data_IF_742446962053
#
_entry.id   IF_742446962053
#
_cell.length_a   1.000
_cell.length_b   1.000
_cell.length_c   1.000
_cell.angle_alpha   90.00
_cell.angle_beta   90.00
_cell.angle_gamma   90.00
#
_symmetry.space_group_name_H-M   'P 1'
#
loop_
_entity.id
_entity.type
_entity.pdbx_description
1 polymer ?
#
# COMPACT_ATOMS: atom_id res chain seq x y z
N UNK A 1 67.55 -90.41 -11.69
CA UNK A 1 66.43 -90.43 -12.63
C UNK A 1 65.34 -89.34 -12.19
N UNK A 2 65.26 -88.01 -12.53
CA UNK A 2 64.98 -86.89 -11.97
C UNK A 2 64.11 -86.65 -12.91
N UNK A 3 62.42 -86.46 -12.02
CA UNK A 3 61.51 -85.39 -12.84
C UNK A 3 61.30 -84.51 -12.33
N UNK A 4 61.93 -83.33 -13.49
CA UNK A 4 60.88 -81.92 -13.13
C UNK A 4 60.12 -81.43 -12.91
N UNK A 5 59.80 -80.87 -11.47
CA UNK A 5 58.72 -79.63 -11.48
C UNK A 5 58.10 -78.88 -12.06
N UNK A 6 56.77 -78.65 -12.91
CA UNK A 6 56.34 -77.95 -13.46
C UNK A 6 55.92 -76.69 -12.29
N UNK A 7 56.31 -75.06 -12.23
CA UNK A 7 55.97 -74.13 -11.35
C UNK A 7 54.43 -73.37 -12.48
N UNK A 8 53.49 -73.56 -11.98
CA UNK A 8 52.29 -72.82 -12.47
C UNK A 8 52.19 -71.66 -12.44
N UNK A 9 52.80 -70.51 -12.67
CA UNK A 9 52.54 -69.16 -13.02
C UNK A 9 51.01 -68.64 -12.63
N UNK A 10 50.50 -68.38 -11.37
CA UNK A 10 49.21 -67.43 -11.36
C UNK A 10 49.42 -66.16 -12.28
N UNK A 11 49.21 -65.82 -13.48
CA UNK A 11 49.00 -64.53 -13.44
C UNK A 11 47.47 -63.62 -12.56
N UNK A 12 48.38 -62.96 -11.46
CA UNK A 12 46.84 -61.96 -11.08
C UNK A 12 46.42 -60.98 -11.86
N UNK A 13 45.08 -61.26 -12.12
CA UNK A 13 44.18 -59.87 -13.01
C UNK A 13 44.41 -59.09 -12.57
N UNK A 14 44.82 -57.33 -13.08
CA UNK A 14 44.68 -56.30 -12.69
C UNK A 14 42.95 -55.86 -12.50
N UNK A 15 43.00 -54.98 -11.51
CA UNK A 15 42.01 -54.85 -10.75
C UNK A 15 41.21 -53.56 -11.88
N UNK A 16 39.83 -53.94 -11.69
CA UNK A 16 39.13 -53.08 -12.92
C UNK A 16 38.80 -51.67 -12.72
N UNK A 17 39.48 -50.88 -12.83
CA UNK A 17 40.03 -49.48 -13.04
C UNK A 17 38.37 -48.47 -13.55
N UNK A 18 38.07 -49.41 -14.30
CA UNK A 18 37.32 -48.66 -15.51
C UNK A 18 35.48 -48.59 -14.30
N UNK A 19 35.06 -49.20 -13.81
CA UNK A 19 34.39 -49.01 -12.53
C UNK A 19 34.09 -48.07 -11.48
N UNK A 20 35.88 -47.49 -11.41
CA UNK A 20 35.93 -46.08 -10.26
C UNK A 20 35.55 -44.95 -10.87
N UNK A 21 35.59 -44.70 -12.22
CA UNK A 21 35.64 -44.12 -13.36
C UNK A 21 34.11 -43.59 -13.91
N UNK A 22 33.25 -44.03 -14.30
CA UNK A 22 32.03 -43.88 -14.25
C UNK A 22 31.65 -43.69 -12.95
N UNK A 23 31.48 -43.88 -12.14
CA UNK A 23 30.44 -43.29 -10.85
C UNK A 23 31.08 -41.92 -9.99
N UNK A 24 32.72 -41.77 -10.48
CA UNK A 24 33.08 -40.29 -10.13
C UNK A 24 32.66 -39.05 -11.50
N UNK A 25 32.43 -39.73 -12.35
CA UNK A 25 31.40 -39.40 -13.41
C UNK A 25 29.82 -39.02 -13.02
N UNK A 26 29.04 -39.88 -12.47
CA UNK A 26 27.40 -39.74 -12.48
C UNK A 26 28.10 -38.93 -11.07
N UNK A 27 28.63 -39.50 -10.32
CA UNK A 27 28.63 -38.06 -8.61
C UNK A 27 29.18 -36.90 -9.22
N UNK A 28 30.26 -36.43 -10.03
CA UNK A 28 30.47 -34.98 -10.37
C UNK A 28 28.84 -34.38 -11.30
N UNK A 29 28.24 -34.97 -12.22
CA UNK A 29 26.93 -34.26 -13.19
C UNK A 29 26.09 -34.08 -11.78
N UNK A 30 25.80 -35.34 -10.79
CA UNK A 30 24.95 -34.62 -10.05
C UNK A 30 24.80 -33.56 -8.98
N UNK A 31 26.49 -33.57 -8.58
CA UNK A 31 26.93 -32.35 -7.84
C UNK A 31 26.68 -30.87 -8.51
N UNK A 32 26.90 -31.39 -9.73
CA UNK A 32 27.03 -30.06 -11.07
C UNK A 32 25.51 -29.45 -11.17
N UNK A 33 24.67 -30.39 -10.87
CA UNK A 33 23.31 -30.72 -10.73
C UNK A 33 22.99 -29.85 -10.02
N UNK A 34 22.58 -30.03 -8.95
CA UNK A 34 22.07 -29.72 -7.60
C UNK A 34 23.16 -28.50 -7.61
N UNK A 35 24.26 -28.00 -7.89
CA UNK A 35 24.86 -26.67 -7.95
C UNK A 35 24.34 -25.52 -8.72
N UNK A 36 23.99 -25.88 -9.81
CA UNK A 36 23.41 -25.41 -10.80
C UNK A 36 21.75 -24.93 -10.72
N UNK A 37 21.08 -26.21 -9.69
CA UNK A 37 19.52 -26.01 -9.00
C UNK A 37 20.12 -24.64 -8.01
N UNK A 38 21.07 -24.71 -6.96
CA UNK A 38 20.86 -24.65 -5.87
C UNK A 38 21.30 -22.64 -5.98
N UNK A 39 21.79 -22.47 -7.46
CA UNK A 39 22.72 -21.36 -8.13
C UNK A 39 21.52 -20.34 -8.58
N UNK A 40 20.45 -21.25 -9.66
CA UNK A 40 19.06 -20.87 -10.18
C UNK A 40 17.78 -20.39 -8.72
N UNK A 41 17.87 -21.01 -7.83
CA UNK A 41 17.23 -20.90 -6.85
C UNK A 41 18.05 -19.92 -5.87
N UNK A 42 18.60 -19.30 -5.84
CA UNK A 42 19.53 -18.65 -5.19
C UNK A 42 19.29 -16.73 -5.65
N UNK A 43 19.30 -16.85 -7.21
CA UNK A 43 18.72 -16.01 -8.67
C UNK A 43 17.10 -15.33 -8.04
N UNK A 44 16.39 -16.16 -8.19
CA UNK A 44 14.72 -16.28 -7.75
C UNK A 44 14.66 -15.53 -6.40
N UNK A 45 15.57 -15.67 -5.44
CA UNK A 45 15.28 -15.01 -4.00
C UNK A 45 15.66 -13.81 -3.83
N UNK A 46 16.81 -13.76 -4.66
CA UNK A 46 17.40 -12.29 -5.07
C UNK A 46 16.66 -11.35 -5.34
N UNK A 47 16.51 -12.15 -6.61
CA UNK A 47 15.08 -10.87 -7.22
C UNK A 47 14.24 -10.58 -6.89
N UNK A 48 13.31 -11.56 -6.17
CA UNK A 48 12.05 -11.15 -5.40
C UNK A 48 12.91 -10.70 -4.06
N UNK A 49 13.42 -10.87 -3.29
CA UNK A 49 14.41 -9.84 -2.25
C UNK A 49 14.44 -8.22 -2.73
N UNK A 50 14.87 -8.08 -4.20
CA UNK A 50 15.05 -6.40 -4.51
C UNK A 50 13.62 -6.08 -4.87
N UNK A 51 12.39 -7.31 -5.21
CA UNK A 51 11.39 -6.48 -5.45
C UNK A 51 10.60 -6.39 -4.03
N UNK A 52 10.82 -6.78 -3.13
CA UNK A 52 10.26 -6.81 -2.25
C UNK A 52 10.63 -5.72 -1.38
N UNK A 53 11.93 -5.76 -1.19
CA UNK A 53 12.48 -4.07 -1.21
C UNK A 53 12.41 -2.75 -1.54
N UNK A 54 12.21 -3.18 -2.91
CA UNK A 54 11.28 -1.81 -3.18
C UNK A 54 9.98 -1.70 -3.31
N UNK A 55 8.85 -2.38 -2.38
CA UNK A 55 7.89 -2.28 -1.77
C UNK A 55 7.63 -2.04 -0.81
N UNK A 56 8.89 -2.57 0.49
CA UNK A 56 8.85 -1.92 1.45
C UNK A 56 9.27 -0.14 1.42
N UNK A 57 10.40 0.28 0.41
CA UNK A 57 10.61 1.08 0.35
C UNK A 57 10.73 1.83 -0.93
N UNK A 58 9.31 2.46 -1.17
CA UNK A 58 9.20 2.85 -2.32
C UNK A 58 9.80 4.46 -2.22
N UNK A 59 10.18 4.86 -3.53
CA UNK A 59 10.44 6.05 -3.99
C UNK A 59 9.66 7.53 -3.72
N UNK A 60 9.68 8.73 -2.88
CA UNK A 60 8.95 9.08 -2.67
C UNK A 60 9.54 10.74 -3.18
N UNK A 61 9.14 11.17 -4.10
CA UNK A 61 9.25 12.79 -4.23
C UNK A 61 9.35 13.70 -3.27
N UNK A 62 10.35 14.58 -3.13
CA UNK A 62 10.33 15.25 -1.71
C UNK A 62 9.43 16.76 -2.10
N UNK A 63 8.65 16.65 -0.74
CA UNK A 63 8.38 18.14 -0.83
C UNK A 63 8.56 19.40 -1.72
N UNK A 64 7.74 19.86 -2.41
CA UNK A 64 8.08 20.90 -3.65
C UNK A 64 7.94 22.30 -2.84
N UNK A 65 6.60 22.20 -2.19
CA UNK A 65 6.19 23.43 -1.98
C UNK A 65 4.54 23.53 -0.69
N UNK A 66 4.36 24.41 -0.42
CA UNK A 66 3.39 24.45 0.97
C UNK A 66 2.04 24.66 0.32
N UNK A 67 1.02 24.59 1.87
CA UNK A 67 -0.48 25.39 1.41
C UNK A 67 -0.46 26.96 1.13
N UNK A 68 0.21 27.26 1.90
CA UNK A 68 0.55 28.78 1.63
C UNK A 68 1.16 29.11 0.21
N UNK A 69 2.10 28.88 0.17
CA UNK A 69 2.90 29.09 -1.28
C UNK A 69 1.64 29.33 -2.37
N UNK A 70 0.82 27.65 -1.88
CA UNK A 70 0.04 27.39 -3.95
C UNK A 70 -1.35 27.37 -3.54
N UNK A 71 -1.62 27.79 -2.24
CA UNK A 71 -3.12 28.44 -2.00
C UNK A 71 -3.34 29.76 -1.05
N UNK A 72 -2.36 30.38 -0.86
CA UNK A 72 -2.17 30.68 0.56
C UNK A 72 -2.81 30.89 1.64
N UNK A 73 -3.34 29.58 1.89
CA UNK A 73 -3.75 28.46 3.29
C UNK A 73 -2.66 29.00 4.71
N UNK A 74 -3.24 29.37 5.37
CA UNK A 74 -2.55 29.73 6.40
C UNK A 74 -2.47 28.29 7.13
N UNK A 75 -1.30 27.45 7.85
CA UNK A 75 -0.90 26.70 8.21
C UNK A 75 -0.02 25.94 9.46
N UNK A 76 -0.19 25.20 10.29
CA UNK A 76 0.34 24.64 11.39
C UNK A 76 0.91 23.27 10.91
N UNK A 77 2.46 23.36 11.38
CA UNK A 77 3.63 22.20 11.03
C UNK A 77 3.45 21.59 12.41
N UNK A 78 2.80 20.00 11.93
CA UNK A 78 2.42 19.65 13.26
C UNK A 78 3.26 18.02 13.77
N UNK A 79 3.61 17.69 14.36
CA UNK A 79 4.33 16.00 14.24
C UNK A 79 3.90 15.86 15.48
N UNK A 80 3.19 14.21 15.41
CA UNK A 80 2.92 13.55 16.75
C UNK A 80 3.04 12.17 16.22
N UNK A 81 3.21 11.06 17.25
CA UNK A 81 3.53 9.68 17.24
C UNK A 81 2.17 8.88 16.71
N UNK A 82 2.41 7.97 15.82
CA UNK A 82 1.41 7.11 15.30
C UNK A 82 0.58 6.30 16.42
N UNK A 83 -0.53 5.63 16.36
CA UNK A 83 -1.08 5.25 16.97
C UNK A 83 -0.56 4.08 17.70
N UNK A 84 0.48 3.07 17.21
CA UNK A 84 1.40 2.48 17.62
C UNK A 84 2.47 2.24 18.64
N UNK A 85 2.77 3.96 17.71
CA UNK A 85 4.14 4.61 18.89
C UNK A 85 5.16 3.86 17.91
N UNK A 86 5.15 3.65 16.86
CA UNK A 86 6.17 2.46 15.97
C UNK A 86 6.93 4.01 15.09
N UNK A 87 6.23 4.77 14.43
CA UNK A 87 6.21 5.62 13.85
C UNK A 87 6.27 7.28 13.87
N UNK A 88 6.53 8.46 13.41
CA UNK A 88 5.82 9.09 13.85
C UNK A 88 5.34 10.19 12.54
N UNK A 89 4.59 10.86 12.22
CA UNK A 89 3.45 11.58 11.18
C UNK A 89 3.91 12.51 11.30
N UNK A 90 4.37 13.20 10.22
CA UNK A 90 4.78 14.59 9.61
C UNK A 90 3.33 15.51 8.62
N UNK A 91 2.73 16.36 9.66
CA UNK A 91 1.42 16.76 9.43
C UNK A 91 1.47 18.42 8.95
N UNK A 92 0.62 18.85 8.07
CA UNK A 92 0.03 20.39 7.76
C UNK A 92 -1.46 20.49 8.40
N UNK A 93 -1.66 20.95 9.38
CA UNK A 93 -3.13 21.28 9.89
C UNK A 93 -3.43 22.65 9.45
N UNK A 94 -4.55 22.96 8.23
CA UNK A 94 -5.38 24.07 8.00
C UNK A 94 -6.17 24.23 8.72
N UNK A 95 -5.94 25.04 9.36
CA UNK A 95 -7.65 25.67 10.34
C UNK A 95 -8.36 26.13 9.68
N UNK A 96 -9.59 26.27 9.81
CA UNK A 96 -10.65 26.71 9.15
C UNK A 96 -11.53 27.32 10.28
N UNK A 97 -11.78 29.05 10.29
CA UNK A 97 -12.61 29.70 11.07
C UNK A 97 -13.94 30.19 10.51
N UNK A 98 -14.58 29.73 11.57
CA UNK A 98 -16.30 30.57 11.35
C UNK A 98 -16.52 31.85 11.18
N UNK A 99 -16.54 32.39 10.82
CA UNK A 99 -17.57 33.94 10.09
C UNK A 99 -17.00 34.58 11.13
N UNK A 100 -17.38 35.52 11.48
CA UNK A 100 -16.81 36.93 12.63
C UNK A 100 -16.32 36.55 14.06
N UNK A 101 -16.70 35.41 14.45
CA UNK A 101 -16.79 34.80 15.89
C UNK A 101 -14.76 34.35 15.88
N UNK A 102 -14.31 34.21 14.50
CA UNK A 102 -13.13 33.55 14.64
C UNK A 102 -12.80 32.33 15.42
N UNK A 103 -13.83 31.47 15.66
CA UNK A 103 -13.66 30.16 16.17
C UNK A 103 -12.98 29.27 15.15
N UNK A 104 -12.46 28.48 15.57
CA UNK A 104 -11.99 27.01 14.50
C UNK A 104 -13.10 25.95 14.15
N UNK A 105 -13.02 25.64 13.24
CA UNK A 105 -13.85 25.12 12.71
C UNK A 105 -14.37 23.53 13.75
N UNK A 106 -15.23 22.92 13.69
CA UNK A 106 -15.61 21.74 14.41
C UNK A 106 -15.73 20.39 13.48
N UNK A 107 -15.52 20.69 12.32
CA UNK A 107 -14.96 20.15 11.57
C UNK A 107 -13.95 19.65 10.52
N UNK A 108 -13.56 18.59 10.88
CA UNK A 108 -11.94 18.57 9.82
C UNK A 108 -12.01 17.27 8.76
N UNK A 109 -11.36 17.30 7.80
CA UNK A 109 -10.94 16.60 6.89
C UNK A 109 -9.69 16.02 6.69
N UNK A 110 -9.32 14.69 6.80
CA UNK A 110 -8.02 14.49 6.69
C UNK A 110 -7.91 13.55 5.56
N UNK A 111 -7.10 14.50 4.67
CA UNK A 111 -6.09 13.97 3.26
C UNK A 111 -5.28 12.84 3.51
N UNK A 112 -5.62 11.55 2.93
CA UNK A 112 -4.96 10.03 3.08
C UNK A 112 -4.09 9.74 1.67
N UNK A 113 -3.47 9.92 1.74
CA UNK A 113 -2.15 9.75 0.09
C UNK A 113 -2.22 8.66 -0.11
N UNK A 114 -1.89 8.28 -1.27
CA UNK A 114 -1.46 6.91 -2.16
C UNK A 114 -0.27 6.50 -1.71
N UNK A 115 0.37 5.71 -2.60
CA UNK A 115 1.07 4.51 -2.15
C UNK A 115 2.53 5.12 -3.38
N UNK A 116 3.79 5.47 -2.54
CA UNK A 116 4.73 6.22 -3.45
C UNK A 116 4.66 7.81 -3.32
N UNK A 117 3.66 8.32 -2.66
CA UNK A 117 3.67 9.53 -2.64
C UNK A 117 3.90 10.29 -1.29
N UNK A 118 3.90 11.50 -1.09
CA UNK A 118 3.60 12.44 0.19
C UNK A 118 2.65 13.34 0.36
N UNK A 119 2.69 14.18 1.51
CA UNK A 119 1.13 14.98 1.61
C UNK A 119 0.62 15.72 0.37
N UNK A 120 1.59 16.04 -0.46
CA UNK A 120 1.79 17.43 -1.61
C UNK A 120 1.07 16.42 -2.86
N UNK A 121 1.40 15.54 -2.64
CA UNK A 121 1.05 13.87 -4.01
C UNK A 121 0.43 14.66 -5.36
N UNK A 122 1.58 14.93 -6.34
CA UNK A 122 1.55 15.34 -7.49
C UNK A 122 0.47 15.95 -8.38
N UNK A 123 0.03 14.05 -8.69
CA UNK A 123 -0.75 14.04 -9.49
C UNK A 123 -2.69 13.69 -8.89
N UNK A 124 -2.44 14.05 -7.93
CA UNK A 124 -3.77 14.58 -6.63
C UNK A 124 -3.91 15.96 -6.96
N UNK A 125 -4.75 16.81 -6.72
CA UNK A 125 -4.75 18.24 -6.76
C UNK A 125 -5.09 18.32 -5.40
N UNK A 126 -3.83 17.87 -3.98
CA UNK A 126 -4.15 17.75 -2.99
C UNK A 126 -4.36 19.52 -2.22
N UNK A 127 -3.69 20.65 -3.37
CA UNK A 127 -3.86 21.91 -2.57
C UNK A 127 -5.46 22.40 -3.19
N UNK A 128 -5.84 21.86 -4.28
CA UNK A 128 -7.21 22.54 -4.77
C UNK A 128 -8.51 21.44 -4.03
N UNK A 129 -7.98 20.38 -3.42
CA UNK A 129 -9.22 19.92 -2.38
C UNK A 129 -9.12 20.29 -1.24
N UNK A 130 -7.83 20.63 -1.09
CA UNK A 130 -7.65 21.73 0.81
C UNK A 130 -8.36 22.63 0.83
N UNK A 131 -7.97 24.07 -0.41
CA UNK A 131 -8.54 25.34 -0.17
C UNK A 131 -10.20 24.52 -0.72
N UNK A 132 -10.90 24.09 -1.42
CA UNK A 132 -12.26 23.68 -1.25
C UNK A 132 -12.81 23.02 -0.25
N UNK A 133 -12.12 22.46 0.82
CA UNK A 133 -12.38 22.27 1.94
C UNK A 133 -12.23 23.11 2.92
N UNK A 134 -11.36 23.82 3.13
CA UNK A 134 -11.66 25.15 3.64
C UNK A 134 -12.42 26.36 3.26
N UNK A 135 -12.74 26.39 2.35
CA UNK A 135 -13.66 27.24 1.83
C UNK A 135 -15.53 26.80 2.28
N UNK A 136 -15.30 25.35 2.47
CA UNK A 136 -16.78 24.53 3.46
C UNK A 136 -16.36 24.44 4.42
N UNK A 137 -15.44 25.76 4.72
CA UNK A 137 -15.73 25.42 6.88
C UNK A 137 -15.14 24.38 6.93
N UNK A 138 -14.17 23.90 6.54
CA UNK A 138 -13.22 22.14 7.31
C UNK A 138 -11.92 22.43 7.59
N UNK A 139 -11.40 22.33 8.93
CA UNK A 139 -10.41 22.18 9.00
C UNK A 139 -9.67 20.97 8.07
N UNK A 140 -8.03 20.95 7.45
CA UNK A 140 -7.91 20.51 6.39
C UNK A 140 -6.34 19.44 6.92
N UNK A 141 -6.02 18.03 7.44
CA UNK A 141 -5.32 17.87 7.64
C UNK A 141 -4.23 17.00 6.37
N UNK A 142 -2.95 17.27 6.41
CA UNK A 142 -2.77 17.03 5.25
C UNK A 142 -1.44 16.23 5.66
N UNK A 143 -1.22 14.77 5.85
CA UNK A 143 -0.02 14.23 6.36
C UNK A 143 1.05 13.39 5.76
N UNK A 144 2.33 13.37 5.99
CA UNK A 144 2.91 11.55 5.67
C UNK A 144 2.97 10.53 6.10
N UNK A 145 2.36 9.04 5.50
CA UNK A 145 3.11 8.20 5.73
C UNK A 145 4.05 7.88 6.14
N UNK A 146 4.50 6.99 7.21
CA UNK A 146 6.21 6.67 7.61
C UNK A 146 7.06 6.27 6.37
N UNK A 147 6.65 5.92 5.54
CA UNK A 147 7.72 5.81 4.42
C UNK A 147 7.97 7.02 3.51
N UNK A 148 6.76 7.96 3.96
CA UNK A 148 7.16 9.22 3.19
C UNK A 148 7.80 10.30 3.98
N UNK A 149 7.64 10.62 5.45
CA UNK A 149 8.08 11.00 6.49
C UNK A 149 9.59 11.48 6.13
N UNK A 150 10.00 12.35 6.07
CA UNK A 150 11.19 12.84 6.35
C UNK A 150 12.60 12.77 8.19
N UNK A 151 11.77 12.56 8.60
CA UNK A 151 11.71 12.37 10.04
C UNK A 151 11.93 11.14 10.58
N UNK A 152 10.92 10.17 9.84
CA UNK A 152 11.64 8.81 10.09
C UNK A 152 10.99 7.99 8.73
N UNK A 153 12.09 7.72 8.13
CA UNK A 153 12.50 6.79 6.87
C UNK A 153 11.87 5.30 7.38
N UNK A 154 10.22 5.43 7.19
CA UNK A 154 9.74 3.77 7.93
C UNK A 154 9.07 3.08 6.51
N UNK A 155 9.54 1.52 6.47
CA UNK A 155 9.15 0.56 5.60
C UNK A 155 7.55 0.82 5.15
N UNK A 156 6.70 0.97 3.93
CA UNK A 156 5.64 0.97 3.81
C UNK A 156 5.10 -0.58 4.02
N UNK A 157 3.82 -0.61 5.03
CA UNK A 157 3.39 -1.89 5.42
C UNK A 157 2.15 -2.25 4.82
N UNK A 158 1.57 -1.78 3.91
CA UNK A 158 0.56 -1.83 3.29
C UNK A 158 -0.94 -2.08 3.86
N UNK A 159 -1.07 -0.48 4.93
CA UNK A 159 -2.17 -0.33 5.89
C UNK A 159 -1.95 -0.96 7.08
N UNK A 160 -1.13 -2.02 7.81
CA UNK A 160 -0.49 -2.19 8.45
C UNK A 160 -0.37 -1.21 9.94
N UNK A 161 0.75 -0.48 9.47
CA UNK A 161 1.31 0.23 10.34
C UNK A 161 0.69 2.11 9.49
N UNK A 162 0.17 2.15 8.58
CA UNK A 162 -0.43 3.25 7.56
C UNK A 162 -1.63 3.74 8.44
N UNK A 163 -2.39 2.64 8.88
CA UNK A 163 -3.73 2.89 9.86
C UNK A 163 -3.57 3.34 11.21
N UNK A 164 -2.64 2.81 11.77
CA UNK A 164 -2.40 3.60 13.02
C UNK A 164 -1.73 4.85 12.86
N UNK A 165 -1.26 5.67 11.59
CA UNK A 165 -0.44 6.82 11.75
C UNK A 165 -1.50 7.92 10.75
N UNK A 166 -2.71 7.23 10.18
CA UNK A 166 -4.01 7.75 9.88
C UNK A 166 -4.87 8.01 11.38
N UNK A 167 -5.03 6.76 12.04
CA UNK A 167 -5.41 7.24 13.43
C UNK A 167 -5.09 8.18 14.72
N UNK A 168 -3.72 8.60 14.33
CA UNK A 168 -3.15 9.03 14.99
C UNK A 168 -3.80 10.80 14.37
N UNK A 169 -3.57 10.72 13.44
CA UNK A 169 -4.26 12.16 12.82
C UNK A 169 -5.55 12.33 13.07
N UNK A 170 -6.74 11.41 13.32
CA UNK A 170 -7.56 11.48 13.64
C UNK A 170 -7.71 11.83 15.20
N UNK A 171 -7.11 10.93 15.89
CA UNK A 171 -7.00 11.70 17.33
C UNK A 171 -6.59 13.07 17.56
N UNK A 172 -5.42 13.48 16.37
CA UNK A 172 -4.83 15.20 16.47
C UNK A 172 -6.09 15.63 16.34
N UNK A 173 -7.30 15.54 15.62
CA UNK A 173 -8.59 16.30 14.75
C UNK A 173 -8.92 16.26 16.31
N UNK A 174 -9.22 15.36 16.80
CA UNK A 174 -9.77 14.59 18.22
C UNK A 174 -9.45 16.03 19.41
N UNK A 175 -8.58 15.81 19.35
CA UNK A 175 -7.72 16.89 20.73
C UNK A 175 -7.78 18.66 20.08
N UNK A 176 -8.09 18.74 18.60
CA UNK A 176 -8.16 19.94 18.27
C UNK A 176 -9.82 20.21 18.33
N UNK A 177 -10.38 19.40 19.10
CA UNK A 177 -11.94 19.62 19.60
C UNK A 177 -13.07 19.60 18.22
N UNK A 178 -12.70 18.59 16.56
CA UNK A 178 -13.25 18.25 15.89
C UNK A 178 -14.75 17.54 16.49
N UNK A 179 -15.41 17.72 16.10
CA UNK A 179 -16.82 16.65 16.39
C UNK A 179 -16.94 16.44 14.98
N UNK A 180 -16.79 16.27 14.07
CA UNK A 180 -17.11 15.52 13.38
C UNK A 180 -15.79 15.66 11.80
N UNK A 181 -14.90 14.30 11.31
CA UNK A 181 -14.23 14.03 11.07
C UNK A 181 -14.41 12.87 9.47
N UNK A 182 -13.89 13.19 8.55
CA UNK A 182 -14.09 12.50 7.40
C UNK A 182 -12.92 12.63 6.78
N UNK A 183 -12.35 11.08 6.43
CA UNK A 183 -11.22 10.90 5.54
C UNK A 183 -11.32 10.63 4.05
N UNK A 184 -10.33 11.30 3.53
CA UNK A 184 -10.94 11.18 2.28
C UNK A 184 -9.22 10.51 1.75
N UNK A 185 -9.04 9.10 0.98
CA UNK A 185 -8.05 8.51 0.81
C UNK A 185 -8.16 8.23 -0.34
N UNK A 186 -6.95 8.52 -0.86
CA UNK A 186 -6.24 8.56 -2.58
C UNK A 186 -5.95 7.01 -2.58
N UNK A 187 -6.35 5.71 -3.98
CA UNK A 187 -5.77 4.90 -4.03
C UNK A 187 -5.30 3.72 -2.46
N UNK A 188 -4.11 3.28 -1.73
CA UNK A 188 -3.45 3.18 -0.62
C UNK A 188 -4.37 3.91 0.24
N UNK A 189 -4.02 4.88 0.12
CA UNK A 189 -5.23 5.44 1.09
C UNK A 189 -6.28 5.61 1.79
N UNK A 190 -7.14 5.10 0.24
CA UNK A 190 -8.23 4.62 0.33
C UNK A 190 -8.59 3.22 1.25
N UNK A 191 -7.94 2.17 1.00
CA UNK A 191 -7.99 1.05 1.53
C UNK A 191 -7.59 1.20 3.21
N UNK A 192 -6.34 2.21 3.55
CA UNK A 192 -5.72 2.44 4.93
C UNK A 192 -7.23 2.90 5.68
N UNK A 193 -7.86 3.70 4.91
CA UNK A 193 -8.96 4.35 5.50
C UNK A 193 -10.16 3.67 6.10
N UNK A 194 -10.16 2.42 4.54
CA UNK A 194 -11.24 1.38 5.71
C UNK A 194 -10.85 0.57 6.87
N UNK A 195 -9.12 0.37 6.87
CA UNK A 195 -8.31 -0.36 7.92
C UNK A 195 -9.36 0.65 9.19
N UNK A 196 -8.81 1.91 9.42
CA UNK A 196 -8.58 2.76 10.13
C UNK A 196 -10.29 2.79 10.64
N UNK A 197 -11.32 2.58 9.62
CA UNK A 197 -12.70 2.94 10.20
C UNK A 197 -13.23 1.37 11.05
N UNK A 198 -12.36 0.15 10.76
CA UNK A 198 -12.89 -0.57 11.48
C UNK A 198 -12.38 -0.78 13.19
N UNK A 199 -11.28 0.16 13.31
CA UNK A 199 -10.75 0.32 14.56
C UNK A 199 -10.80 1.79 15.59
N UNK A 200 -11.75 2.79 14.83
CA UNK A 200 -11.99 4.03 15.48
C UNK A 200 -13.74 4.20 15.34
N UNK A 201 -14.04 4.70 16.38
CA UNK A 201 -15.44 5.53 16.28
C UNK A 201 -15.70 6.78 15.92
N UNK A 202 -14.68 7.79 16.04
CA UNK A 202 -14.47 9.19 15.78
C UNK A 202 -14.17 9.30 14.08
N UNK A 203 -14.42 8.54 13.09
CA UNK A 203 -14.47 9.03 11.92
C UNK A 203 -16.08 8.60 11.46
N UNK A 204 -16.68 9.87 10.76
CA UNK A 204 -17.93 9.85 10.40
C UNK A 204 -18.17 9.51 9.33
N UNK A 205 -17.55 9.78 8.24
CA UNK A 205 -17.32 9.34 6.90
C UNK A 205 -16.39 8.98 5.82
N UNK A 206 -16.50 8.39 4.92
CA UNK A 206 -15.28 8.19 4.26
C UNK A 206 -15.30 8.56 2.83
N UNK A 207 -14.48 9.49 2.17
CA UNK A 207 -14.42 9.64 0.13
C UNK A 207 -13.29 8.85 -0.32
N UNK A 208 -13.67 7.75 -0.76
CA UNK A 208 -12.29 6.91 -1.47
C UNK A 208 -12.31 7.03 -2.96
N UNK A 209 -11.51 7.77 -3.12
CA UNK A 209 -10.99 7.76 -4.67
C UNK A 209 -9.92 6.77 -4.99
N UNK A 210 -10.08 5.82 -5.87
CA UNK A 210 -9.51 5.27 -6.97
C UNK A 210 -8.50 3.97 -5.88
N UNK A 211 -10.24 3.80 -4.99
CA UNK A 211 -9.33 2.50 -4.23
C UNK A 211 -8.77 1.38 -4.48
N UNK A 212 -7.47 1.69 -3.79
CA UNK A 212 -6.62 0.16 -3.51
C UNK A 212 -6.53 -0.30 -2.89
N UNK A 213 -7.24 -1.83 -2.58
CA UNK A 213 -7.05 -2.79 -1.61
C UNK A 213 -5.88 -3.33 -1.64
N UNK A 214 -5.14 -2.86 -0.26
CA UNK A 214 -3.76 -4.04 -0.61
C UNK A 214 -3.55 -5.60 -0.22
N UNK A 215 -3.54 -6.33 -1.20
CA UNK A 215 -3.76 -7.53 -0.80
C UNK A 215 -2.21 -8.37 -1.74
N UNK A 216 -1.65 -9.55 -1.82
CA UNK A 216 -0.65 -10.52 -2.44
C UNK A 216 -1.33 -9.99 -3.60
N UNK A 217 -2.46 -10.38 -3.98
CA UNK A 217 -3.50 -10.72 -5.37
C UNK A 217 -3.27 -9.57 -6.04
N UNK A 218 -3.88 -8.18 -5.61
CA UNK A 218 -3.90 -6.89 -6.10
C UNK A 218 -2.56 -6.81 -6.32
N UNK A 219 -1.36 -6.46 -5.30
CA UNK A 219 0.23 -5.93 -5.63
C UNK A 219 0.53 -6.91 -7.21
N UNK A 220 0.44 -8.34 -7.36
CA UNK A 220 1.18 -8.91 -8.01
C UNK A 220 0.18 -8.50 -9.52
N UNK A 221 -1.03 -8.00 -9.19
CA UNK A 221 -1.37 -6.99 -10.84
C UNK A 221 -0.62 -6.20 -10.92
N UNK A 222 -0.45 -5.22 -10.12
CA UNK A 222 0.13 -4.43 -10.45
C UNK A 222 1.76 -4.73 -10.85
N UNK A 223 2.74 -5.36 -9.94
CA UNK A 223 3.59 -5.72 -10.29
C UNK A 223 4.02 -6.57 -11.65
N UNK A 224 3.33 -7.52 -12.26
CA UNK A 224 3.13 -8.19 -13.90
C UNK A 224 2.92 -6.86 -14.66
N UNK A 225 2.69 -5.41 -14.52
CA UNK A 225 2.57 -4.48 -15.75
C UNK A 225 4.03 -4.29 -15.62
N UNK A 226 4.94 -4.46 -15.27
CA UNK A 226 6.32 -4.19 -15.42
C UNK A 226 7.06 -5.21 -15.36
N UNK A 227 6.88 -6.10 -14.90
CA UNK A 227 7.77 -7.49 -14.34
C UNK A 227 6.63 -8.79 -14.97
N UNK A 228 6.95 -9.75 -16.32
CA UNK A 228 6.55 -10.68 -16.57
C UNK A 228 6.97 -11.95 -15.71
N UNK A 229 6.73 -11.69 -14.44
CA UNK A 229 6.79 -13.05 -13.57
C UNK A 229 5.74 -13.66 -12.94
N UNK A 230 5.32 -14.93 -13.44
CA UNK A 230 4.45 -15.86 -13.28
C UNK A 230 3.73 -15.67 -11.54
N UNK A 231 2.35 -15.64 -11.31
CA UNK A 231 2.02 -15.44 -10.28
C UNK A 231 2.31 -15.99 -8.96
N UNK A 232 2.34 -17.66 -9.50
CA UNK A 232 2.98 -18.29 -8.63
C UNK A 232 4.38 -18.91 -8.90
N UNK A 233 5.53 -19.00 -8.60
CA UNK A 233 5.44 -18.87 -6.35
C UNK A 233 5.54 -17.37 -6.16
N UNK A 234 5.68 -16.36 -7.42
CA UNK A 234 6.42 -14.58 -7.03
C UNK A 234 5.70 -14.28 -5.60
N UNK A 235 4.15 -14.12 -5.64
CA UNK A 235 3.49 -13.74 -4.30
C UNK A 235 3.59 -14.51 -3.21
N UNK A 236 3.91 -15.78 -3.00
CA UNK A 236 4.19 -16.45 -2.34
C UNK A 236 5.90 -16.17 -1.74
N UNK A 237 6.81 -16.11 -2.31
CA UNK A 237 7.99 -15.84 -1.99
C UNK A 237 7.66 -13.93 -1.50
N UNK A 238 7.19 -13.25 -2.49
CA UNK A 238 6.85 -11.60 -2.12
C UNK A 238 6.68 -11.50 -0.56
N UNK A 239 4.93 -12.17 0.02
CA UNK A 239 4.49 -12.60 1.16
C UNK A 239 5.37 -12.91 2.07
N UNK A 240 6.24 -14.10 1.98
CA UNK A 240 7.29 -14.19 3.26
C UNK A 240 8.18 -13.25 2.68
N UNK A 241 9.00 -12.59 2.18
CA UNK A 241 10.15 -11.85 2.56
C UNK A 241 9.64 -10.49 3.19
N UNK A 242 8.54 -9.30 2.43
CA UNK A 242 8.23 -8.54 3.05
C UNK A 242 8.06 -8.33 4.19
N UNK A 243 7.61 -8.93 5.23
CA UNK A 243 7.81 -9.43 6.76
C UNK A 243 9.30 -8.84 7.50
N UNK A 244 10.32 -8.90 6.65
CA UNK A 244 11.66 -9.34 6.82
C UNK A 244 12.30 -7.53 7.01
N UNK A 245 11.74 -6.51 5.97
CA UNK A 245 11.42 -5.17 6.57
C UNK A 245 10.61 -4.52 7.23
N UNK A 246 9.50 -5.02 7.03
CA UNK A 246 8.00 -4.32 7.66
C UNK A 246 7.76 -4.39 8.93
N UNK A 247 8.22 -5.77 9.72
CA UNK A 247 7.92 -6.85 10.40
C UNK A 247 6.35 -6.92 10.46
N UNK A 248 5.52 -6.66 9.67
CA UNK A 248 4.27 -7.44 9.94
C UNK A 248 3.73 -8.64 8.77
N UNK A 249 2.80 -9.02 8.65
CA UNK A 249 2.54 -9.77 8.31
C UNK A 249 1.69 -9.59 6.80
N UNK A 250 1.72 -9.85 5.53
CA UNK A 250 1.26 -9.50 3.78
C UNK A 250 0.48 -10.65 3.63
N UNK A 251 -1.03 -10.63 3.33
CA UNK A 251 -1.86 -11.31 3.34
C UNK A 251 -3.11 -11.09 3.19
N UNK A 252 -3.69 -12.05 2.17
CA UNK A 252 -5.17 -11.35 1.32
C UNK A 252 -6.07 -10.96 2.84
N UNK A 253 -5.92 -11.20 3.96
CA UNK A 253 -7.09 -11.34 5.49
C UNK A 253 -7.34 -9.66 5.74
N UNK A 254 -6.61 -9.17 5.73
CA UNK A 254 -7.74 -7.55 5.43
C UNK A 254 -8.35 -6.98 4.64
N UNK A 255 -7.89 -7.45 3.28
CA UNK A 255 -8.86 -7.08 1.95
C UNK A 255 -9.95 -8.05 2.45
N UNK A 256 -10.21 -9.24 2.44
CA UNK A 256 -11.46 -10.25 2.87
C UNK A 256 -12.59 -9.84 3.85
N UNK A 257 -11.73 -9.21 5.18
CA UNK A 257 -12.54 -8.50 5.91
C UNK A 257 -13.00 -7.19 5.79
N UNK A 258 -12.36 -6.23 4.78
CA UNK A 258 -12.68 -4.76 4.16
C UNK A 258 -14.13 -5.63 2.96
N UNK A 259 -13.77 -6.48 2.33
CA UNK A 259 -15.06 -6.81 1.69
C UNK A 259 -16.22 -7.62 1.81
N UNK A 260 -16.34 -7.79 3.05
CA UNK A 260 -17.40 -8.59 3.69
C UNK A 260 -17.78 -7.47 4.94
N UNK A 261 -17.47 -6.61 4.63
CA UNK A 261 -17.86 -5.67 6.09
C UNK A 261 -18.83 -4.27 5.71
N UNK A 262 -19.79 -4.04 6.04
CA UNK A 262 -20.67 -3.43 6.21
C UNK A 262 -20.32 -2.01 7.46
N UNK A 263 -20.29 -1.02 6.94
CA UNK A 263 -19.80 0.16 7.71
C UNK A 263 -20.91 0.66 8.30
N UNK A 264 -20.70 1.35 9.76
CA UNK A 264 -22.29 1.96 9.93
C UNK A 264 -22.18 3.58 9.98
N UNK A 265 -20.67 3.89 9.41
CA UNK A 265 -20.94 5.38 8.86
C UNK A 265 -20.88 5.62 6.75
N UNK A 266 -21.33 6.49 6.14
CA UNK A 266 -21.32 6.72 5.21
C UNK A 266 -20.18 6.83 4.28
N UNK A 267 -20.12 5.87 3.17
CA UNK A 267 -18.93 5.93 1.86
C UNK A 267 -19.37 6.61 0.72
N UNK A 268 -18.43 7.06 0.44
CA UNK A 268 -18.53 7.71 -1.14
C UNK A 268 -17.24 7.16 -1.94
N UNK A 269 -17.77 6.17 -2.96
CA UNK A 269 -16.75 5.43 -3.35
C UNK A 269 -16.58 6.24 -5.07
N UNK A 270 -15.60 6.30 -5.59
CA UNK A 270 -15.09 6.97 -6.56
C UNK A 270 -14.30 6.18 -7.65
N UNK A 271 -14.62 5.90 -8.40
CA UNK A 271 -13.61 5.02 -9.51
C UNK A 271 -13.96 4.60 -10.71
N UNK A 272 -12.92 5.25 -11.53
CA UNK A 272 -12.74 4.84 -13.08
C UNK A 272 -12.69 3.60 -13.46
N UNK A 273 -13.52 3.48 -14.65
CA UNK A 273 -13.65 2.63 -15.54
C UNK A 273 -12.16 1.41 -16.63
N UNK A 274 -11.35 2.45 -16.89
CA UNK A 274 -10.03 2.72 -16.96
C UNK A 274 -8.45 2.59 -15.94
N UNK A 275 -9.00 2.54 -15.47
CA UNK A 275 -8.19 1.91 -13.86
C UNK A 275 -7.26 0.78 -13.57
N UNK A 276 -6.36 0.38 -14.31
CA UNK A 276 -5.59 -0.26 -14.45
C UNK A 276 -4.33 -0.56 -13.41
N UNK A 277 -4.40 -0.32 -12.30
CA UNK A 277 -4.05 -0.28 -10.25
C UNK A 277 -4.79 -1.13 -9.90
N UNK A 278 -6.03 -0.38 -9.87
CA UNK A 278 -7.20 -0.66 -8.88
C UNK A 278 -8.37 -1.28 -9.75
N UNK A 279 -8.87 -2.50 -9.69
CA UNK A 279 -9.91 -3.28 -10.15
C UNK A 279 -10.57 -2.36 -9.81
N UNK A 280 -11.89 -1.58 -10.01
CA UNK A 280 -13.45 -1.43 -10.19
C UNK A 280 -14.54 -2.19 -9.60
N UNK A 281 -14.36 -3.73 -9.60
CA UNK A 281 -14.75 -4.30 -9.35
C UNK A 281 -14.90 -4.37 -7.55
N UNK A 282 -13.65 -4.52 -7.40
CA UNK A 282 -13.64 -4.32 -5.73
C UNK A 282 -14.18 -2.84 -5.41
N UNK A 283 -14.16 -2.03 -5.85
CA UNK A 283 -14.81 -0.81 -5.83
C UNK A 283 -16.66 -1.03 -5.32
N UNK A 284 -16.91 -1.60 -6.81
CA UNK A 284 -18.73 -1.61 -6.34
C UNK A 284 -19.11 -3.17 -5.68
N UNK A 285 -17.97 -4.25 -5.13
CA UNK A 285 -18.28 -5.02 -4.30
C UNK A 285 -18.80 -4.39 -2.81
N UNK A 286 -17.40 -3.63 -2.18
CA UNK A 286 -17.78 -2.87 -1.40
C UNK A 286 -18.67 -2.01 -1.49
N UNK A 287 -19.06 -1.45 -2.03
CA UNK A 287 -20.26 -0.50 -2.20
C UNK A 287 -21.52 -1.40 -2.07
N UNK A 288 -22.00 -2.22 -2.94
CA UNK A 288 -23.06 -3.36 -2.81
C UNK A 288 -23.30 -3.53 -1.58
N UNK A 289 -22.19 -3.65 -0.33
CA UNK A 289 -22.27 -4.09 1.08
C UNK A 289 -23.12 -2.96 1.90
N UNK A 290 -23.03 -1.67 1.42
CA UNK A 290 -23.33 -0.59 2.14
C UNK A 290 -24.85 -0.61 2.43
N UNK A 291 -25.00 -0.27 3.78
CA UNK A 291 -26.75 -0.43 3.82
C UNK A 291 -26.73 1.10 4.43
N UNK A 292 -25.58 1.79 4.85
CA UNK A 292 -25.97 3.67 5.21
C UNK A 292 -26.43 4.84 3.93
N UNK A 293 -27.98 4.82 3.86
CA UNK A 293 -28.33 5.72 3.37
C UNK A 293 -27.50 6.86 2.01
N UNK A 294 -26.91 6.92 2.62
CA UNK A 294 -26.11 8.06 2.47
C UNK A 294 -24.87 7.65 1.53
N UNK A 295 -24.23 6.51 1.68
CA UNK A 295 -23.66 5.54 1.01
C UNK A 295 -23.98 5.41 -0.63
N UNK A 296 -22.73 5.57 -1.34
CA UNK A 296 -22.85 5.93 -2.55
C UNK A 296 -22.17 5.52 -3.74
N UNK A 297 -21.72 5.05 -4.67
CA UNK A 297 -20.25 4.82 -5.69
C UNK A 297 -20.77 5.78 -7.16
N UNK A 298 -19.68 6.69 -7.68
CA UNK A 298 -19.48 7.10 -8.88
C UNK A 298 -18.29 6.55 -9.61
N UNK A 299 -18.78 5.36 -10.56
CA UNK A 299 -18.24 5.23 -11.10
C UNK A 299 -17.86 6.06 -12.72
N UNK A 300 -16.97 6.23 -13.09
CA UNK A 300 -16.57 7.55 -13.91
C UNK A 300 -15.72 6.75 -15.41
N UNK A 301 -16.79 6.80 -16.36
CA UNK A 301 -16.58 6.02 -17.56
C UNK A 301 -14.97 6.26 -18.22
N UNK A 302 -13.91 5.45 -18.44
CA UNK A 302 -12.79 6.36 -18.93
C UNK A 302 -11.49 6.84 -17.89
N UNK A 303 -12.22 6.75 -16.47
CA UNK A 303 -11.45 7.61 -15.82
C UNK A 303 -10.04 6.83 -15.55
N UNK A 304 -9.10 6.66 -14.69
CA UNK A 304 -7.72 6.45 -14.58
C UNK A 304 -7.79 6.67 -13.28
N UNK A 305 -6.55 6.20 -12.82
CA UNK A 305 -6.15 5.71 -11.73
C UNK A 305 -5.96 7.30 -11.08
N UNK A 306 -6.83 7.41 -9.76
CA UNK A 306 -6.24 8.99 -9.19
C UNK A 306 -6.24 10.11 -9.86
N UNK A 307 -6.60 9.81 -11.59
CA UNK A 307 -6.64 11.00 -12.22
C UNK A 307 -8.30 11.15 -12.66
N UNK A 308 -9.42 10.95 -11.87
CA UNK A 308 -10.85 11.18 -12.18
C UNK A 308 -11.09 12.45 -12.18
N UNK A 309 -10.06 13.16 -11.00
CA UNK A 309 -10.54 14.87 -10.61
C UNK A 309 -10.27 15.27 -12.18
N UNK A 310 -9.13 14.95 -12.66
CA UNK A 310 -8.25 15.90 -13.82
C UNK A 310 -9.78 15.90 -15.17
N UNK A 311 -10.31 14.80 -15.16
CA UNK A 311 -11.37 14.39 -16.24
C UNK A 311 -12.33 15.31 -16.52
N UNK A 312 -13.36 15.77 -14.84
CA UNK A 312 -14.26 16.64 -14.60
C UNK A 312 -13.82 17.53 -13.84
N UNK A 313 -13.15 18.32 -13.62
CA UNK A 313 -13.54 18.78 -11.54
C UNK A 313 -14.22 19.52 -11.35
N UNK A 314 -15.45 20.11 -12.12
CA UNK A 314 -16.37 20.91 -11.82
C UNK A 314 -17.87 19.48 -11.64
N UNK A 315 -17.55 18.46 -11.99
CA UNK A 315 -18.58 17.35 -11.48
C UNK A 315 -17.84 16.26 -10.29
N UNK A 316 -16.68 16.17 -10.59
CA UNK A 316 -15.80 16.01 -9.43
C UNK A 316 -16.16 16.93 -7.92
N UNK A 317 -15.96 18.18 -7.65
CA UNK A 317 -16.13 18.90 -6.96
C UNK A 317 -17.72 18.99 -6.14
N UNK A 318 -18.37 19.20 -7.35
CA UNK A 318 -19.85 18.95 -7.21
C UNK A 318 -20.51 18.09 -6.36
N UNK A 319 -20.17 16.39 -6.79
CA UNK A 319 -20.14 15.89 -6.14
C UNK A 319 -19.95 15.49 -4.47
N UNK A 320 -18.36 15.56 -4.30
CA UNK A 320 -17.89 15.78 -3.00
C UNK A 320 -19.15 16.84 -2.40
N UNK A 321 -18.91 17.72 -2.38
CA UNK A 321 -19.84 18.59 -2.34
C UNK A 321 -21.22 18.28 -1.57
N UNK A 322 -22.05 17.49 -2.59
CA UNK A 322 -23.48 16.86 -2.35
C UNK A 322 -23.09 15.73 -1.40
N UNK A 323 -22.44 14.78 -1.25
CA UNK A 323 -21.45 14.12 -0.25
C UNK A 323 -21.63 14.97 1.39
N UNK A 324 -20.87 15.99 1.55
CA UNK A 324 -20.55 16.39 2.37
C UNK A 324 -21.96 17.26 2.89
N UNK A 325 -22.78 17.87 2.16
CA UNK A 325 -24.02 18.24 2.24
C UNK A 325 -24.67 17.07 3.20
N UNK A 326 -24.98 16.12 2.66
CA UNK A 326 -25.62 14.72 3.12
C UNK A 326 -25.15 14.44 5.01
N UNK A 327 -24.16 14.96 5.79
CA UNK A 327 -23.79 15.26 7.30
C UNK A 327 -24.89 16.38 8.04
N UNK A 328 -25.21 18.02 6.91
CA UNK A 328 -26.07 18.54 8.06
C UNK A 328 -27.32 18.28 8.15
#
# INVERSE_FOLDING_TARGET
MSSPIMQATATAAAPDIKLNRKSKLTHFSIASTVALLAFIGIIVIVSHAIIAWNLAFPYVPPLESNPLEKKQLSYEVVVYPSRSGETTVDSWFIPATHGASGDESKQTIILSHGYGANREESWVPMYDLAELMHELNYNVIMFDYGYASKSYNAPATWGAEEKNQLLAAVDYAKERGAQKIIVWGFSMGGGTALQAALESDHIDGLILDSLFLPSPDTLYTNIKQYIGLPKYPTTAIISRLLPLWTNHAFSNKPAETILQKQYEIPLFIIHGTADNKADVYIAEQIAANQLVPQSRIWVVEGGQHELIFRKDPNVYMKNISQFLSSFY
#
